data_IF_557960489275
#
_entry.id   IF_557960489275
#
_cell.length_a   1.000
_cell.length_b   1.000
_cell.length_c   1.000
_cell.angle_alpha   90.00
_cell.angle_beta   90.00
_cell.angle_gamma   90.00
#
_symmetry.space_group_name_H-M   'P 1'
#
loop_
_entity.id
_entity.type
_entity.pdbx_description
1 polymer ?
#
# COMPACT_ATOMS: atom_id res chain seq x y z
N UNK A 1 -46.48 0.25 12.83
CA UNK A 1 -45.28 0.41 13.12
C UNK A 1 -44.24 0.17 11.94
N UNK A 2 -44.01 1.40 11.86
CA UNK A 2 -42.99 1.54 10.85
C UNK A 2 -41.90 0.74 10.46
N UNK A 3 -41.65 -0.37 9.94
CA UNK A 3 -40.03 -1.23 9.87
C UNK A 3 -38.94 0.04 9.13
N UNK A 4 -38.45 0.69 10.00
CA UNK A 4 -37.27 1.28 9.10
C UNK A 4 -36.34 0.02 8.44
N UNK A 5 -36.53 0.42 7.01
CA UNK A 5 -35.64 -0.74 6.61
C UNK A 5 -34.39 0.19 6.52
N UNK A 6 -33.41 -1.16 6.86
CA UNK A 6 -32.15 -1.37 6.97
C UNK A 6 -31.46 -0.57 5.57
N UNK A 7 -31.22 0.66 5.88
CA UNK A 7 -30.14 1.45 4.78
C UNK A 7 -29.30 0.58 4.34
N UNK A 8 -29.17 0.27 2.58
CA UNK A 8 -28.39 -0.46 1.85
C UNK A 8 -26.79 -0.50 2.16
N UNK A 9 -25.70 -1.17 2.53
CA UNK A 9 -24.44 -1.30 2.83
C UNK A 9 -23.65 -2.00 1.87
N UNK A 10 -22.55 -0.61 1.36
CA UNK A 10 -21.44 -1.55 0.70
C UNK A 10 -19.93 -1.40 1.44
N UNK A 11 -19.69 -3.03 1.54
CA UNK A 11 -18.41 -3.09 2.32
C UNK A 11 -17.09 -2.60 1.90
N UNK A 12 -16.51 -1.80 2.34
CA UNK A 12 -15.19 -1.45 1.20
C UNK A 12 -13.59 -2.11 1.81
N UNK A 13 -13.32 -2.40 1.15
CA UNK A 13 -12.10 -2.81 1.84
C UNK A 13 -10.95 -1.94 2.19
N UNK A 14 -10.04 -1.93 3.20
CA UNK A 14 -9.35 -1.05 3.57
C UNK A 14 -7.90 -1.73 3.49
N UNK A 15 -6.35 -1.35 3.21
CA UNK A 15 -5.16 -1.62 3.45
C UNK A 15 -4.66 -1.16 4.74
N UNK A 16 -3.82 -2.55 5.08
CA UNK A 16 -3.32 -2.63 6.13
C UNK A 16 -2.12 -2.25 6.43
N UNK A 17 -1.15 -1.71 7.45
CA UNK A 17 0.09 -2.17 7.47
C UNK A 17 0.28 -2.07 8.50
N UNK A 18 1.01 -3.32 9.22
CA UNK A 18 1.51 -3.84 10.42
C UNK A 18 2.86 -3.71 10.31
N UNK A 19 3.73 -2.97 11.38
CA UNK A 19 4.60 -2.87 11.96
C UNK A 19 5.48 -4.04 12.98
N UNK A 20 6.51 -4.45 12.33
CA UNK A 20 7.47 -5.45 13.31
C UNK A 20 7.07 -4.92 14.81
N UNK A 21 7.20 -3.72 15.17
CA UNK A 21 6.25 -3.07 16.58
C UNK A 21 4.95 -3.21 16.81
N UNK A 22 4.42 -3.66 16.34
CA UNK A 22 3.05 -3.87 16.33
C UNK A 22 2.01 -2.81 16.05
N UNK A 23 3.02 -1.75 15.63
CA UNK A 23 1.87 -0.47 15.35
C UNK A 23 0.92 -0.74 13.95
N UNK A 24 -0.02 -0.15 13.48
CA UNK A 24 -0.74 -0.29 12.32
C UNK A 24 -1.27 0.79 12.07
N UNK A 25 -1.41 1.00 10.89
CA UNK A 25 -2.09 2.07 9.77
C UNK A 25 -3.34 1.11 9.36
N UNK A 26 -4.39 2.05 9.31
CA UNK A 26 -5.93 1.50 8.09
C UNK A 26 -5.53 2.91 6.94
N UNK A 27 -6.02 2.01 5.72
CA UNK A 27 -6.15 3.28 5.01
C UNK A 27 -7.12 3.03 3.59
N UNK A 28 -8.25 4.06 3.51
CA UNK A 28 -8.99 3.22 2.62
C UNK A 28 -9.03 3.63 1.21
N UNK A 29 -7.94 4.73 1.36
CA UNK A 29 -7.77 4.83 -0.57
C UNK A 29 -6.11 3.65 -0.53
N UNK A 30 -4.87 4.15 0.19
CA UNK A 30 -3.46 3.68 -0.06
C UNK A 30 -2.51 4.07 0.98
N UNK A 31 -1.86 2.79 1.26
CA UNK A 31 -0.84 3.68 2.03
C UNK A 31 0.67 3.93 1.31
N UNK A 32 1.63 4.82 1.46
CA UNK A 32 2.55 4.93 1.06
C UNK A 32 3.90 4.18 1.65
N UNK A 33 5.00 3.72 1.34
CA UNK A 33 6.23 3.40 1.93
C UNK A 33 7.39 4.43 1.35
N UNK A 34 8.00 4.90 2.18
CA UNK A 34 8.80 5.43 1.60
C UNK A 34 10.17 6.56 2.02
N UNK A 35 10.37 7.66 1.39
CA UNK A 35 11.17 8.80 1.90
C UNK A 35 10.37 9.99 1.98
N UNK A 36 10.52 10.41 3.09
CA UNK A 36 9.57 12.23 3.72
C UNK A 36 10.30 13.05 2.70
N UNK A 37 10.98 12.71 1.77
CA UNK A 37 11.65 13.85 1.03
C UNK A 37 12.60 13.36 0.17
N UNK A 38 12.55 14.13 -1.35
CA UNK A 38 13.39 13.88 -2.39
C UNK A 38 14.39 12.85 -2.75
N UNK A 39 14.70 12.13 -1.34
CA UNK A 39 15.56 11.28 -1.82
C UNK A 39 15.05 9.73 -1.90
N UNK A 40 15.69 8.85 -2.72
CA UNK A 40 15.31 7.64 -3.09
C UNK A 40 15.17 7.07 -1.75
N UNK A 41 13.51 6.32 -1.89
CA UNK A 41 13.49 5.40 -0.59
C UNK A 41 14.19 3.83 -1.10
N UNK A 42 15.02 3.08 -0.15
CA UNK A 42 15.74 2.47 -0.26
C UNK A 42 14.98 0.98 0.62
N UNK A 43 14.69 -0.16 -0.09
CA UNK A 43 14.26 -0.99 0.91
C UNK A 43 14.51 -2.45 -0.36
N UNK A 44 13.75 -3.51 0.91
CA UNK A 44 14.26 -5.06 0.72
C UNK A 44 12.24 -5.19 0.01
N UNK A 45 12.20 -5.77 -1.11
CA UNK A 45 10.18 -5.91 -1.54
C UNK A 45 10.35 -7.25 -1.42
N UNK A 46 9.22 -8.01 -0.80
CA UNK A 46 9.39 -9.79 -1.08
C UNK A 46 7.82 -9.70 -1.05
N UNK A 47 7.41 -10.32 -2.28
CA UNK A 47 6.13 -10.56 -2.91
C UNK A 47 5.93 -12.01 -3.68
N UNK A 48 4.99 -12.77 -3.32
CA UNK A 48 4.94 -13.96 -4.49
C UNK A 48 5.93 -14.61 -4.45
N UNK A 49 6.66 -15.40 -3.73
CA UNK A 49 7.89 -15.76 -3.45
C UNK A 49 9.27 -15.06 -4.46
N UNK A 50 9.17 -13.75 -5.04
CA UNK A 50 10.23 -13.13 -5.25
C UNK A 50 10.80 -12.23 -4.46
N UNK A 51 11.93 -11.99 -3.98
CA UNK A 51 12.37 -10.65 -3.00
C UNK A 51 13.29 -9.84 -4.21
N UNK A 52 13.74 -8.71 -4.07
CA UNK A 52 14.36 -7.94 -4.77
C UNK A 52 14.92 -6.48 -3.87
N UNK A 53 16.12 -6.44 -3.87
CA UNK A 53 16.28 -4.92 -2.87
C UNK A 53 16.25 -3.81 -3.97
N UNK A 54 15.33 -2.91 -3.71
CA UNK A 54 14.49 -1.50 -4.71
C UNK A 54 15.48 -0.26 -3.91
N UNK A 55 15.59 0.65 -5.29
CA UNK A 55 15.74 1.68 -4.82
C UNK A 55 14.93 2.88 -6.01
N UNK A 56 13.94 3.62 -5.51
CA UNK A 56 12.73 3.92 -5.97
C UNK A 56 12.08 5.43 -5.30
N UNK A 57 11.23 6.13 -5.85
CA UNK A 57 10.38 7.19 -5.30
C UNK A 57 9.25 6.74 -4.28
N UNK A 58 9.40 5.35 -3.48
CA UNK A 58 8.69 4.45 -2.90
C UNK A 58 7.68 3.78 -3.84
N UNK A 59 6.34 3.10 -2.69
CA UNK A 59 5.80 2.34 -2.97
C UNK A 59 4.47 2.59 -2.62
N UNK A 60 3.55 2.54 -3.19
CA UNK A 60 1.77 3.02 -3.17
C UNK A 60 1.25 1.19 -2.72
N UNK A 61 0.57 1.00 -1.81
CA UNK A 61 -0.33 -0.03 -1.88
C UNK A 61 -1.74 0.78 -1.90
N UNK A 62 -2.76 -0.40 -2.51
CA UNK A 62 -4.22 0.76 -2.37
C UNK A 62 -5.45 -0.20 -2.67
N UNK A 63 -5.95 -0.30 -2.02
CA UNK A 63 -7.35 -0.64 -2.30
C UNK A 63 -8.25 -1.08 -2.99
N UNK A 64 -8.77 -1.22 -3.86
CA UNK A 64 -10.39 -1.28 -4.62
C UNK A 64 -11.12 -0.08 -4.82
N UNK A 65 -10.88 0.98 -3.72
CA UNK A 65 -11.74 2.35 -3.65
C UNK A 65 -10.62 3.11 -3.75
N UNK A 66 -9.51 2.86 -3.59
CA UNK A 66 -8.24 3.63 -3.91
C UNK A 66 -7.66 3.82 -5.21
N UNK A 67 -8.36 2.53 -5.94
CA UNK A 67 -7.62 2.59 -7.66
C UNK A 67 -7.99 3.61 -8.40
N UNK A 68 -8.47 4.94 -7.82
CA UNK A 68 -9.17 5.59 -8.50
C UNK A 68 -8.24 7.02 -8.94
N UNK A 69 -7.39 7.14 -7.22
CA UNK A 69 -6.29 7.83 -7.04
C UNK A 69 -5.31 7.97 -7.49
N UNK A 70 -3.63 7.93 -6.59
CA UNK A 70 -2.23 7.72 -7.11
C UNK A 70 -1.56 6.15 -7.91
N UNK A 71 -2.79 5.32 -7.37
CA UNK A 71 -2.68 4.26 -8.08
C UNK A 71 -3.13 4.10 -9.39
N UNK A 72 -4.04 5.09 -9.84
CA UNK A 72 -4.68 4.86 -11.48
C UNK A 72 -3.41 6.04 -11.76
N UNK A 73 -3.34 6.64 -11.68
CA UNK A 73 -1.50 7.12 -12.32
C UNK A 73 -0.67 6.52 -12.69
N UNK A 74 -0.21 6.12 -11.27
CA UNK A 74 0.85 5.29 -11.80
C UNK A 74 0.43 3.93 -12.32
N UNK A 75 -0.54 3.29 -12.28
CA UNK A 75 -0.57 2.35 -13.20
C UNK A 75 -0.73 2.35 -14.58
N UNK A 76 -1.68 3.62 -14.95
CA UNK A 76 -1.81 3.81 -16.31
C UNK A 76 0.12 4.56 -16.84
N UNK A 77 0.37 5.10 -16.29
CA UNK A 77 2.00 5.60 -16.69
C UNK A 77 2.79 4.32 -16.71
N UNK A 78 2.86 3.73 -16.10
CA UNK A 78 4.06 2.26 -15.86
C UNK A 78 3.36 1.06 -17.24
N UNK A 79 2.21 1.49 -17.48
CA UNK A 79 1.29 0.32 -17.85
C UNK A 79 0.98 -1.19 -17.01
N UNK A 80 0.73 -0.93 -15.39
CA UNK A 80 0.82 -2.14 -14.90
C UNK A 80 -0.84 -1.80 -14.23
N UNK A 81 -2.05 -2.08 -14.69
CA UNK A 81 -3.13 -1.63 -14.35
C UNK A 81 -3.58 -3.08 -14.19
N UNK A 82 -4.28 -3.01 -12.66
CA UNK A 82 -4.85 -3.90 -11.85
C UNK A 82 -6.46 -3.71 -11.90
N UNK A 83 -6.94 -4.85 -11.75
CA UNK A 83 -8.73 -4.82 -11.76
C UNK A 83 -8.82 -5.58 -10.00
N UNK A 84 -9.39 -4.64 -9.47
CA UNK A 84 -9.58 -4.88 -7.48
C UNK A 84 -11.01 -3.96 -7.39
N UNK A 85 -12.09 -4.99 -7.27
CA UNK A 85 -13.28 -4.31 -6.80
C UNK A 85 -12.97 -3.58 -5.59
N UNK A 86 -13.96 -3.05 -5.29
CA UNK A 86 -14.24 -1.83 -4.25
C UNK A 86 -14.71 -2.71 -2.91
N UNK A 87 -15.31 -3.64 -3.10
CA UNK A 87 -15.57 -4.77 -1.99
C UNK A 87 -14.57 -5.81 -1.70
N UNK A 88 -13.86 -5.77 -2.99
CA UNK A 88 -12.68 -7.61 -3.51
C UNK A 88 -12.06 -7.33 -1.67
N UNK A 89 -11.79 -8.38 -1.58
CA UNK A 89 -11.10 -8.84 -0.02
C UNK A 89 -9.35 -8.86 -0.79
N UNK A 90 -8.96 -7.75 -1.41
CA UNK A 90 -7.57 -7.58 -1.76
C UNK A 90 -7.41 -6.04 -2.09
N UNK A 91 -5.82 -5.72 -2.53
CA UNK A 91 -5.13 -4.39 -2.50
C UNK A 91 -4.36 -4.81 -3.72
N UNK A 92 -3.86 -3.63 -4.44
CA UNK A 92 -2.43 -3.70 -5.40
C UNK A 92 -1.52 -2.71 -4.82
N UNK A 93 -0.45 -3.40 -4.94
CA UNK A 93 0.88 -2.34 -4.77
C UNK A 93 1.63 -2.13 -6.04
N UNK A 94 2.13 -0.45 -6.25
CA UNK A 94 3.06 -0.37 -7.30
C UNK A 94 4.41 0.36 -6.54
N UNK A 95 5.04 0.24 -7.15
CA UNK A 95 6.71 0.94 -7.40
C UNK A 95 6.57 2.30 -7.86
N UNK A 96 6.89 3.32 -7.24
CA UNK A 96 6.92 4.45 -7.84
C UNK A 96 8.54 4.78 -8.72
N UNK A 97 8.89 4.90 -9.52
CA UNK A 97 9.68 5.19 -10.61
C UNK A 97 11.23 4.45 -9.82
N UNK A 98 10.91 3.15 -10.15
CA UNK A 98 12.10 2.11 -9.75
C UNK A 98 13.43 2.54 -10.65
N UNK A 99 14.70 2.40 -9.80
CA UNK A 99 15.72 2.71 -10.88
C UNK A 99 16.90 1.64 -10.30
N UNK A 100 17.28 0.95 -11.75
CA UNK A 100 18.49 -0.09 -12.11
C UNK A 100 19.42 0.38 -12.15
N UNK A 101 20.23 -0.66 -11.22
CA UNK A 101 21.69 -0.27 -10.59
C UNK A 101 22.17 -1.62 -10.39
N UNK A 102 23.64 -1.60 -10.23
CA UNK A 102 24.20 -3.24 -9.78
C UNK A 102 23.53 -3.50 -8.36
N UNK A 103 23.35 -3.14 -7.67
CA UNK A 103 22.61 -3.52 -6.30
C UNK A 103 21.19 -3.78 -6.13
N UNK A 104 20.31 -2.68 -7.07
CA UNK A 104 19.18 -2.97 -7.23
C UNK A 104 18.27 -3.11 -8.40
N UNK A 105 17.27 -4.19 -8.22
CA UNK A 105 16.21 -4.41 -9.31
C UNK A 105 15.02 -3.72 -9.86
N UNK A 106 14.10 -3.96 -10.81
CA UNK A 106 13.29 -3.27 -11.08
C UNK A 106 12.04 -4.52 -11.41
N UNK A 107 12.36 -5.54 -11.31
CA UNK A 107 11.49 -6.65 -11.40
C UNK A 107 9.99 -6.52 -10.73
N UNK A 108 10.31 -6.36 -9.45
CA UNK A 108 8.97 -6.10 -8.43
C UNK A 108 8.48 -5.17 -8.50
N UNK A 109 7.83 -4.57 -9.06
CA UNK A 109 6.92 -3.39 -9.41
C UNK A 109 5.36 -2.97 -9.52
N UNK A 110 4.53 -4.23 -9.15
CA UNK A 110 2.98 -3.96 -9.26
C UNK A 110 2.92 -5.49 -9.13
N UNK A 111 1.87 -5.84 -8.12
CA UNK A 111 0.97 -7.16 -7.89
C UNK A 111 -0.17 -6.72 -7.42
N UNK A 112 -1.04 -8.13 -7.50
CA UNK A 112 -2.50 -7.83 -6.39
C UNK A 112 -2.11 -8.90 -5.53
N UNK A 113 -2.30 -8.49 -4.62
CA UNK A 113 -2.47 -9.36 -3.01
C UNK A 113 -4.15 -9.80 -2.51
N UNK A 114 -3.90 -11.33 -2.55
CA UNK A 114 -5.52 -11.51 -2.05
C UNK A 114 -5.45 -12.60 -1.01
N UNK A 115 -4.85 -12.12 -0.03
CA UNK A 115 -4.49 -13.49 1.02
C UNK A 115 -2.41 -13.86 1.60
N UNK A 116 -2.17 -13.27 0.56
CA UNK A 116 -0.17 -13.47 0.96
C UNK A 116 -0.15 -11.82 1.44
N UNK A 117 0.59 -11.55 2.31
CA UNK A 117 0.83 -9.65 2.27
C UNK A 117 2.05 -9.73 2.01
N UNK A 118 2.45 -8.49 1.55
CA UNK A 118 3.68 -7.68 1.27
C UNK A 118 4.81 -7.56 2.17
N UNK A 119 5.80 -7.77 2.12
CA UNK A 119 6.72 -7.68 3.09
C UNK A 119 7.63 -6.31 2.56
N UNK A 120 7.82 -5.20 3.22
CA UNK A 120 8.97 -4.65 2.88
C UNK A 120 9.81 -4.34 4.32
N UNK A 121 11.03 -4.34 3.84
CA UNK A 121 11.81 -3.51 4.80
C UNK A 121 13.52 -2.44 4.88
N UNK A 122 12.93 -1.85 5.78
CA UNK A 122 13.22 -0.50 5.41
C UNK A 122 15.12 -0.38 5.27
N UNK A 123 15.90 0.12 4.06
CA UNK A 123 17.08 -0.09 4.19
C UNK A 123 17.26 1.86 3.59
N UNK A 124 16.40 2.70 4.60
CA UNK A 124 16.99 3.86 4.54
C UNK A 124 17.62 4.49 5.91
N UNK A 125 18.38 4.61 6.15
CA UNK A 125 19.31 4.75 7.12
C UNK A 125 18.85 6.30 8.23
N UNK A 126 17.64 7.09 7.36
CA UNK A 126 16.76 7.80 7.81
C UNK A 126 15.97 8.42 7.27
N UNK A 127 14.34 9.15 7.46
CA UNK A 127 13.78 9.42 6.97
C UNK A 127 12.75 8.80 6.17
N UNK A 128 12.94 7.65 6.67
CA UNK A 128 11.35 6.75 6.18
C UNK A 128 10.16 6.65 7.03
N UNK A 129 9.56 6.46 6.04
CA UNK A 129 8.22 6.89 6.24
C UNK A 129 7.35 5.88 6.08
N UNK A 130 5.72 6.12 6.64
CA UNK A 130 4.71 4.98 6.58
C UNK A 130 3.56 5.68 6.64
N UNK A 131 2.57 6.45 5.82
CA UNK A 131 1.46 6.70 6.14
C UNK A 131 -0.11 6.36 5.12
N UNK A 132 -1.11 6.57 6.00
CA UNK A 132 -2.03 6.70 5.48
C UNK A 132 -2.88 7.76 4.51
N UNK A 133 -3.20 7.50 3.30
CA UNK A 133 -4.52 8.57 2.41
C UNK A 133 -3.90 9.67 2.88
N UNK A 134 -2.87 9.89 2.54
CA UNK A 134 -2.00 11.59 2.25
C UNK A 134 -1.68 12.14 3.72
N UNK A 135 -1.94 11.50 4.66
CA UNK A 135 -2.29 12.24 5.74
C UNK A 135 -0.77 11.80 6.33
N UNK A 136 0.12 12.83 5.59
CA UNK A 136 1.84 12.53 6.32
C UNK A 136 2.56 12.93 7.48
N UNK A 137 1.71 14.10 8.35
CA UNK A 137 1.93 13.90 9.38
C UNK A 137 1.51 13.32 10.58
N UNK A 138 0.85 12.02 9.79
CA UNK A 138 0.39 10.79 11.01
C UNK A 138 1.25 9.80 10.92
N UNK A 139 3.05 9.78 9.98
CA UNK A 139 3.55 8.80 9.88
C UNK A 139 4.24 8.01 10.61
N UNK A 140 4.69 6.78 10.65
CA UNK A 140 5.50 5.58 11.18
C UNK A 140 6.41 6.25 10.83
N UNK A 141 7.71 6.26 11.65
CA UNK A 141 9.02 6.51 11.51
C UNK A 141 9.51 4.94 10.53
N UNK A 142 10.24 4.96 9.88
CA UNK A 142 10.59 3.40 8.53
C UNK A 142 11.90 3.30 8.43
N UNK A 143 12.54 3.84 9.35
CA UNK A 143 14.58 3.64 9.10
C UNK A 143 14.40 2.26 9.07
N UNK A 144 15.87 2.38 8.96
CA UNK A 144 17.06 1.17 9.19
C UNK A 144 16.52 -0.23 9.71
N UNK A 145 16.17 -1.53 9.24
CA UNK A 145 15.94 -2.47 9.80
C UNK A 145 14.68 -2.61 9.69
N UNK A 146 13.91 -1.92 9.91
CA UNK A 146 12.28 -2.13 10.04
C UNK A 146 11.88 -2.60 8.98
N UNK A 147 10.43 -3.83 9.59
CA UNK A 147 9.74 -4.24 8.70
C UNK A 147 7.86 -3.67 8.71
N UNK A 148 7.55 -3.82 7.72
CA UNK A 148 6.22 -3.48 7.23
C UNK A 148 5.70 -4.71 6.59
N UNK A 149 4.47 -4.86 6.84
CA UNK A 149 3.49 -6.15 6.13
C UNK A 149 2.20 -5.65 5.84
N UNK A 150 2.11 -5.84 4.49
CA UNK A 150 0.91 -4.72 3.56
C UNK A 150 0.45 -5.53 3.22
N UNK A 151 -1.39 -5.74 3.14
CA UNK A 151 -2.32 -6.37 2.87
C UNK A 151 -3.58 -5.93 2.98
N UNK A 152 -4.98 -6.59 2.67
CA UNK A 152 -6.07 -5.76 2.76
C UNK A 152 -6.79 -6.51 4.08
N UNK A 153 -6.96 -5.12 4.77
CA UNK A 153 -7.47 -5.74 6.30
C UNK A 153 -8.72 -6.38 6.37
N UNK A 154 -8.60 -6.91 7.59
CA UNK A 154 -9.51 -7.75 8.08
C UNK A 154 -10.62 -6.90 8.03
N UNK A 155 -10.45 -5.72 8.94
CA UNK A 155 -11.71 -4.76 8.95
C UNK A 155 -12.13 -3.93 7.80
N UNK A 156 -13.29 -3.56 7.47
CA UNK A 156 -14.22 -3.41 6.51
C UNK A 156 -14.85 -1.56 6.71
N UNK A 157 -14.87 -0.57 5.80
CA UNK A 157 -15.45 0.16 6.30
C UNK A 157 -16.86 -0.02 5.66
N UNK A 158 -18.01 0.43 6.50
CA UNK A 158 -19.26 0.11 6.13
C UNK A 158 -20.04 1.62 5.62
N UNK A 159 -19.75 1.62 4.19
CA UNK A 159 -20.54 2.94 3.47
C UNK A 159 -22.29 2.73 3.48
N UNK A 160 -22.77 3.39 3.94
CA UNK A 160 -24.12 3.64 3.61
C UNK A 160 -24.81 4.00 2.71
N UNK A 161 -25.09 3.87 1.81
CA UNK A 161 -25.77 4.58 0.61
C UNK A 161 -27.31 4.79 0.64
N UNK A 162 -27.38 5.82 -0.05
CA UNK A 162 -28.86 6.27 -0.22
C UNK A 162 -29.88 5.45 -0.95
#
# INVERSE_FOLDING_TARGET
TGAAGAAPVERRTLVEAVLDTGQRLLALNEIFVGHRSHQSARYRIEAEGAAEDQSSSGLIVASGTGLTGWARSIGEATRLTLGIGAEESAVGYWVREPFPSVATGTTVRAGKLAGTALSVTSRMNEGGVVFADGIEQDFIAFDWGRRVELGPAARRLNLVVA
#
